data_IF_822158169737
#
_entry.id   IF_822158169737
#
_cell.length_a   1.000
_cell.length_b   1.000
_cell.length_c   1.000
_cell.angle_alpha   90.00
_cell.angle_beta   90.00
_cell.angle_gamma   90.00
#
_symmetry.space_group_name_H-M   'P 1'
#
loop_
_entity.id
_entity.type
_entity.pdbx_description
1 polymer ?
#
# COMPACT_ATOMS: atom_id res chain seq x y z
N UNK A 1 -33.04 10.05 26.11
CA UNK A 1 -33.42 8.30 25.27
C UNK A 1 -33.30 7.65 24.33
N UNK A 2 -32.73 6.60 24.23
CA UNK A 2 -32.09 5.97 22.66
C UNK A 2 -33.38 5.81 21.75
N UNK A 3 -34.11 6.58 20.74
CA UNK A 3 -34.76 6.05 19.76
C UNK A 3 -34.68 4.84 19.56
N UNK A 4 -35.84 3.81 19.30
CA UNK A 4 -35.98 2.66 19.27
C UNK A 4 -35.25 2.08 18.41
N UNK A 5 -34.72 2.69 16.78
CA UNK A 5 -33.97 2.73 15.46
C UNK A 5 -32.77 2.56 15.89
N UNK A 6 -31.91 3.23 16.81
CA UNK A 6 -30.93 3.69 17.30
C UNK A 6 -30.21 2.04 18.44
N UNK A 7 -31.30 1.88 19.03
CA UNK A 7 -31.19 0.60 19.81
C UNK A 7 -31.32 -0.69 19.03
N UNK A 8 -31.93 -0.79 18.60
CA UNK A 8 -32.10 -1.68 17.08
C UNK A 8 -30.54 -2.09 16.38
N UNK A 9 -29.89 -0.73 16.10
CA UNK A 9 -28.99 -0.56 15.00
C UNK A 9 -28.03 -0.88 16.15
N UNK A 10 -27.99 -0.63 17.58
CA UNK A 10 -26.60 -0.80 18.08
C UNK A 10 -26.62 -2.69 18.67
N UNK A 11 -27.96 -3.05 18.41
CA UNK A 11 -28.18 -4.69 18.78
C UNK A 11 -27.65 -5.25 17.16
N UNK A 12 -28.07 -5.15 16.47
CA UNK A 12 -27.79 -5.38 14.82
C UNK A 12 -25.84 -5.43 14.93
N UNK A 13 -25.87 -4.23 14.94
CA UNK A 13 -23.95 -4.17 15.02
C UNK A 13 -23.24 -5.33 16.46
N UNK A 14 -23.52 -5.45 17.24
CA UNK A 14 -23.40 -5.99 18.35
C UNK A 14 -23.50 -7.69 18.14
N UNK A 15 -24.63 -7.94 17.33
CA UNK A 15 -24.66 -9.67 16.86
C UNK A 15 -23.45 -9.92 15.67
N UNK A 16 -23.53 -8.68 14.62
CA UNK A 16 -22.82 -8.81 13.45
C UNK A 16 -21.17 -9.19 14.29
N UNK A 17 -20.61 -8.60 14.97
CA UNK A 17 -19.82 -8.52 15.70
C UNK A 17 -19.48 -9.72 16.12
N UNK A 18 -20.12 -10.02 16.69
CA UNK A 18 -20.49 -11.61 17.97
C UNK A 18 -20.25 -12.59 16.73
N UNK A 19 -20.69 -12.66 15.64
CA UNK A 19 -20.67 -13.81 14.53
C UNK A 19 -19.60 -13.30 14.04
N UNK A 20 -19.30 -12.11 13.47
CA UNK A 20 -17.62 -12.00 12.88
C UNK A 20 -16.67 -12.63 13.82
N UNK A 21 -16.70 -12.17 15.06
CA UNK A 21 -15.72 -13.56 16.18
C UNK A 21 -15.54 -14.69 16.26
N UNK A 22 -17.31 -15.31 16.31
CA UNK A 22 -17.19 -16.47 16.12
C UNK A 22 -16.78 -17.43 14.99
N UNK A 23 -16.80 -16.31 13.35
CA UNK A 23 -16.14 -17.50 12.56
C UNK A 23 -14.36 -17.04 12.03
N UNK A 24 -14.37 -15.90 13.29
CA UNK A 24 -12.87 -15.78 12.95
C UNK A 24 -11.82 -16.79 13.05
N UNK A 25 -10.97 -17.72 12.28
CA UNK A 25 -9.57 -18.47 12.60
C UNK A 25 -8.80 -17.52 12.24
N UNK A 26 -7.70 -18.06 13.37
CA UNK A 26 -6.40 -17.28 13.32
C UNK A 26 -5.51 -18.26 12.74
N UNK A 27 -4.50 -16.96 12.00
CA UNK A 27 -3.40 -17.97 10.96
C UNK A 27 -3.01 -17.25 9.75
N UNK A 28 -2.04 -17.95 9.04
CA UNK A 28 -1.74 -17.40 7.76
C UNK A 28 -1.95 -18.09 6.54
N UNK A 29 -3.15 -19.00 6.49
CA UNK A 29 -3.71 -19.43 5.46
C UNK A 29 -4.79 -18.86 4.97
N UNK A 30 -5.45 -18.63 3.87
CA UNK A 30 -6.31 -17.82 3.29
C UNK A 30 -7.46 -18.01 3.80
N UNK A 31 -8.12 -16.56 4.05
CA UNK A 31 -9.14 -16.55 4.73
C UNK A 31 -9.03 -16.22 6.02
N UNK A 32 -8.13 -16.27 6.58
CA UNK A 32 -7.58 -16.23 8.09
C UNK A 32 -7.02 -15.12 8.39
N UNK A 33 -7.38 -14.60 9.91
CA UNK A 33 -6.80 -13.27 10.46
C UNK A 33 -5.98 -13.38 11.15
N UNK A 34 -5.36 -11.84 12.03
CA UNK A 34 -4.41 -12.27 12.79
C UNK A 34 -5.18 -11.77 14.01
N UNK A 35 -4.12 -12.64 15.43
CA UNK A 35 -4.45 -12.72 16.67
C UNK A 35 -5.04 -11.76 16.97
N UNK A 36 -3.79 -10.56 16.96
CA UNK A 36 -4.02 -9.14 17.66
C UNK A 36 -5.45 -8.25 17.11
N UNK A 37 -6.05 -8.41 15.66
CA UNK A 37 -7.28 -8.04 15.49
C UNK A 37 -8.17 -8.79 15.98
N UNK A 38 -8.52 -10.14 16.53
CA UNK A 38 -9.38 -11.13 16.85
C UNK A 38 -9.43 -10.53 18.16
N UNK A 39 -8.46 -10.95 19.12
CA UNK A 39 -8.59 -9.83 20.33
C UNK A 39 -9.01 -8.46 20.65
N UNK A 40 -8.90 -7.87 19.85
CA UNK A 40 -9.06 -6.49 19.88
C UNK A 40 -10.64 -6.31 19.20
N UNK A 41 -11.31 -6.91 18.38
CA UNK A 41 -12.88 -7.32 18.37
C UNK A 41 -13.73 -8.18 19.51
N UNK A 42 -12.97 -8.99 20.12
CA UNK A 42 -13.41 -9.57 21.39
C UNK A 42 -13.52 -8.75 22.35
N UNK A 43 -12.19 -7.45 22.79
CA UNK A 43 -12.57 -6.32 23.90
C UNK A 43 -13.37 -5.34 23.20
N UNK A 44 -13.62 -4.94 22.28
CA UNK A 44 -14.72 -4.21 21.95
C UNK A 44 -15.74 -4.74 21.77
N UNK A 45 -16.54 -5.79 21.83
CA UNK A 45 -17.95 -6.59 21.81
C UNK A 45 -17.61 -6.00 23.28
N UNK A 46 -16.73 -6.69 24.72
CA UNK A 46 -17.26 -6.84 26.10
C UNK A 46 -17.21 -5.20 25.94
N UNK A 47 -16.36 -4.55 25.69
CA UNK A 47 -16.35 -2.89 25.83
C UNK A 47 -17.70 -2.83 25.65
N UNK A 48 -18.66 -2.74 24.39
CA UNK A 48 -19.63 -2.47 23.53
C UNK A 48 -21.06 -2.69 25.11
N UNK A 49 -21.06 -4.41 25.32
CA UNK A 49 -21.86 -4.81 26.20
C UNK A 49 -21.89 -3.99 27.48
N UNK A 50 -20.63 -3.47 28.24
CA UNK A 50 -20.86 -2.76 29.17
C UNK A 50 -20.88 -1.84 29.59
N UNK A 51 -20.99 -0.86 28.27
CA UNK A 51 -21.36 0.60 27.64
C UNK A 51 -22.68 -0.10 27.36
N UNK A 52 -23.28 -0.20 27.21
CA UNK A 52 -24.95 -0.39 26.52
C UNK A 52 -25.79 -0.59 27.83
N UNK A 53 -25.07 -1.53 29.24
CA UNK A 53 -25.96 -1.77 30.58
C UNK A 53 -25.69 -0.60 30.96
N UNK A 54 -24.46 -0.02 31.07
CA UNK A 54 -24.58 2.12 31.85
C UNK A 54 -25.30 2.84 30.92
N UNK A 55 -25.46 3.01 29.80
CA UNK A 55 -25.94 4.30 29.25
C UNK A 55 -27.06 4.46 28.44
N UNK A 56 -28.04 5.16 28.81
CA UNK A 56 -29.08 5.33 27.84
C UNK A 56 -29.29 6.12 26.47
N UNK A 57 -27.68 7.26 26.53
CA UNK A 57 -27.52 8.32 25.60
C UNK A 57 -27.15 8.26 24.63
N UNK A 58 -27.64 9.28 23.32
CA UNK A 58 -27.54 9.13 21.66
C UNK A 58 -26.30 8.59 21.54
N UNK A 59 -25.61 9.51 21.92
CA UNK A 59 -23.95 9.79 21.72
C UNK A 59 -23.56 8.54 22.10
N UNK A 60 -23.68 7.80 23.11
CA UNK A 60 -23.43 6.01 23.42
C UNK A 60 -23.47 5.22 22.46
N UNK A 61 -24.88 5.05 22.00
CA UNK A 61 -25.21 4.37 20.77
C UNK A 61 -24.53 4.26 19.84
N UNK A 62 -24.72 5.60 19.33
CA UNK A 62 -23.45 5.64 17.97
C UNK A 62 -22.06 5.54 18.11
N UNK A 63 -21.14 5.94 19.04
CA UNK A 63 -19.83 5.65 19.44
C UNK A 63 -19.86 3.80 19.37
N UNK A 64 -20.85 3.06 20.34
CA UNK A 64 -20.64 1.82 20.62
C UNK A 64 -21.12 1.20 18.77
N UNK A 65 -21.37 1.74 18.10
CA UNK A 65 -22.02 1.39 16.43
C UNK A 65 -20.30 1.72 15.50
N UNK A 66 -19.99 2.97 15.36
CA UNK A 66 -18.65 3.05 15.45
C UNK A 66 -17.53 2.21 15.74
N UNK A 67 -17.44 2.25 16.64
CA UNK A 67 -16.22 1.35 17.43
C UNK A 67 -16.48 0.19 17.20
N UNK A 68 -17.53 -0.80 17.20
CA UNK A 68 -17.82 -1.74 16.70
C UNK A 68 -17.42 -2.05 15.41
N UNK A 69 -17.94 -1.41 14.52
CA UNK A 69 -17.62 -1.28 13.19
C UNK A 69 -16.47 -1.46 12.68
N UNK A 70 -15.60 -0.54 13.27
CA UNK A 70 -13.86 -0.07 13.24
C UNK A 70 -12.94 -1.46 13.78
N UNK A 71 -13.63 -2.24 14.48
CA UNK A 71 -12.88 -3.26 15.03
C UNK A 71 -13.74 -4.77 13.89
N UNK A 72 -14.84 -5.04 13.55
CA UNK A 72 -15.15 -5.70 12.55
C UNK A 72 -14.34 -5.47 11.22
N UNK A 73 -14.05 -4.26 10.88
CA UNK A 73 -13.57 -3.84 9.50
C UNK A 73 -12.23 -3.96 9.81
N UNK A 74 -11.04 -3.88 10.66
CA UNK A 74 -10.06 -4.03 11.26
C UNK A 74 -9.77 -5.72 11.35
N UNK A 75 -10.69 -6.64 11.63
CA UNK A 75 -10.58 -8.01 11.46
C UNK A 75 -10.65 -8.65 9.99
N UNK A 76 -11.75 -8.00 9.62
CA UNK A 76 -11.64 -8.35 7.92
C UNK A 76 -10.48 -7.82 7.05
N UNK A 77 -10.05 -6.67 7.57
CA UNK A 77 -8.71 -6.26 6.39
C UNK A 77 -7.59 -7.39 6.87
N UNK A 78 -7.48 -8.05 8.35
CA UNK A 78 -6.64 -8.73 8.54
C UNK A 78 -6.40 -9.95 7.97
N UNK A 79 -7.24 -10.40 7.17
CA UNK A 79 -7.45 -11.53 6.56
C UNK A 79 -6.90 -11.87 5.13
N UNK A 80 -6.11 -12.65 5.05
CA UNK A 80 -4.91 -13.44 4.08
C UNK A 80 -6.10 -13.36 2.61
N UNK A 81 -5.83 -12.71 1.54
CA UNK A 81 -6.93 -12.67 0.44
C UNK A 81 -5.79 -13.83 -0.34
N UNK A 82 -6.54 -14.56 -0.95
CA UNK A 82 -6.21 -15.55 -2.17
C UNK A 82 -5.36 -14.80 -3.30
N UNK A 83 -5.15 -13.38 -2.97
CA UNK A 83 -4.58 -13.03 -4.54
C UNK A 83 -3.04 -13.34 -4.87
N UNK A 84 -3.07 -13.71 -5.88
CA UNK A 84 -1.28 -13.80 -6.20
C UNK A 84 -0.94 -12.76 -6.64
N UNK A 85 0.36 -13.04 -5.71
CA UNK A 85 1.37 -11.87 -5.42
C UNK A 85 3.04 -11.86 -6.58
N UNK A 86 2.65 -12.92 -6.89
CA UNK A 86 4.08 -13.52 -8.02
C UNK A 86 4.34 -12.18 -8.97
N UNK A 87 3.39 -11.63 -9.24
CA UNK A 87 3.61 -10.61 -10.98
C UNK A 87 4.16 -9.43 -10.11
N UNK A 88 3.77 -9.12 -8.54
CA UNK A 88 4.29 -7.38 -7.77
C UNK A 88 5.31 -8.03 -7.47
N UNK A 89 5.76 -8.74 -6.69
CA UNK A 89 7.55 -9.20 -6.18
C UNK A 89 7.66 -9.43 -7.52
N UNK A 90 7.65 -10.30 -9.09
CA UNK A 90 9.21 -10.34 -9.77
C UNK A 90 8.72 -8.75 -9.99
N UNK A 91 8.08 -7.68 -10.31
CA UNK A 91 8.03 -6.41 -10.97
C UNK A 91 8.76 -5.77 -9.80
N UNK A 92 9.04 -5.84 -8.15
CA UNK A 92 9.73 -4.92 -7.53
C UNK A 92 10.72 -5.31 -7.21
N UNK A 93 11.12 -6.82 -7.34
CA UNK A 93 12.47 -7.55 -7.66
C UNK A 93 13.47 -6.74 -8.96
N UNK A 94 12.81 -6.64 -9.90
CA UNK A 94 13.29 -6.06 -10.84
C UNK A 94 13.60 -4.05 -10.58
N UNK A 95 12.66 -3.88 -10.16
CA UNK A 95 12.76 -2.24 -9.92
C UNK A 95 13.72 -2.23 -9.07
N UNK A 96 14.20 -3.07 -7.73
CA UNK A 96 14.91 -2.66 -6.63
C UNK A 96 16.70 -3.19 -7.46
N UNK A 97 17.18 -4.32 -8.55
CA UNK A 97 17.62 -4.44 -9.33
C UNK A 97 18.36 -3.42 -10.25
N UNK A 98 17.61 -2.62 -10.56
CA UNK A 98 17.55 -1.62 -11.60
C UNK A 98 17.94 -0.53 -10.53
N UNK A 99 17.39 0.20 -9.67
CA UNK A 99 17.52 0.98 -8.53
C UNK A 99 19.41 0.87 -8.11
N UNK A 100 19.14 -0.43 -7.30
CA UNK A 100 20.93 -0.91 -7.18
C UNK A 100 21.80 -0.65 -8.00
N UNK A 101 21.74 -0.62 -9.18
CA UNK A 101 22.53 -0.74 -10.05
C UNK A 101 22.67 0.59 -10.66
N UNK A 102 21.82 1.60 -10.02
CA UNK A 102 22.77 3.19 -10.46
C UNK A 102 22.28 4.16 -8.97
N UNK A 103 22.30 3.18 -7.78
CA UNK A 103 22.00 4.07 -6.80
C UNK A 103 23.22 5.25 -6.61
N UNK A 104 24.58 4.82 -7.06
CA UNK A 104 25.91 5.72 -7.45
C UNK A 104 25.93 6.78 -8.30
N UNK A 105 24.79 7.20 -9.53
CA UNK A 105 24.83 7.84 -10.36
C UNK A 105 23.78 8.77 -9.87
N UNK A 106 24.88 9.92 -9.91
CA UNK A 106 24.39 11.60 -9.40
C UNK A 106 23.65 12.14 -10.76
N UNK A 107 23.50 11.81 -12.17
CA UNK A 107 22.89 12.87 -12.82
C UNK A 107 21.17 12.22 -13.15
N UNK A 108 20.85 10.65 -12.40
CA UNK A 108 19.52 10.54 -11.94
C UNK A 108 18.65 10.52 -10.86
N UNK A 109 19.22 11.18 -9.44
CA UNK A 109 19.23 11.23 -8.14
C UNK A 109 17.52 11.43 -8.56
N UNK A 110 16.82 12.34 -9.06
CA UNK A 110 15.35 12.21 -9.05
C UNK A 110 14.70 11.69 -9.53
N UNK A 111 15.15 10.68 -10.66
CA UNK A 111 14.57 10.02 -11.45
C UNK A 111 14.80 8.03 -10.02
N UNK A 112 15.75 8.48 -9.38
CA UNK A 112 16.26 7.22 -8.76
C UNK A 112 14.83 7.75 -7.34
N UNK A 113 14.76 8.79 -6.82
CA UNK A 113 14.05 9.05 -5.41
C UNK A 113 12.76 8.47 -6.29
N UNK A 114 12.27 9.07 -7.30
CA UNK A 114 11.00 8.26 -8.04
C UNK A 114 10.33 7.00 -7.79
N UNK A 115 11.88 6.29 -8.32
CA UNK A 115 11.46 4.84 -8.58
C UNK A 115 11.72 4.21 -7.48
N UNK A 116 12.91 4.79 -6.46
CA UNK A 116 12.14 4.10 -5.00
C UNK A 116 10.96 3.84 -4.19
N UNK A 117 10.21 5.63 -4.11
CA UNK A 117 9.02 5.79 -3.95
C UNK A 117 7.94 4.50 -4.49
N UNK A 118 7.87 4.61 -5.30
CA UNK A 118 7.10 3.07 -6.15
C UNK A 118 7.50 1.68 -5.28
N UNK A 119 8.45 1.95 -5.38
CA UNK A 119 9.29 0.38 -4.96
C UNK A 119 8.80 -0.05 -3.81
N UNK A 120 9.09 0.84 -2.84
CA UNK A 120 7.99 1.05 -1.01
C UNK A 120 6.97 1.15 -1.22
N UNK A 121 5.91 1.68 -2.18
CA UNK A 121 4.55 1.59 -2.18
C UNK A 121 4.09 0.27 -2.68
N UNK A 122 4.79 -0.37 -3.92
CA UNK A 122 4.40 -1.48 -3.76
C UNK A 122 5.24 -2.56 -2.77
N UNK A 123 5.78 -2.43 -2.24
CA UNK A 123 6.44 -3.26 -1.15
C UNK A 123 5.40 -3.45 0.24
N UNK A 124 4.73 -2.20 0.34
CA UNK A 124 3.88 -2.23 1.23
C UNK A 124 2.56 -3.13 1.04
N UNK A 125 1.83 -2.68 -0.65
CA UNK A 125 0.68 -3.58 -1.07
C UNK A 125 1.15 -4.93 -1.06
N UNK A 126 2.56 -5.22 -1.23
CA UNK A 126 2.43 -6.92 -0.37
C UNK A 126 2.48 -7.73 0.82
N UNK A 127 2.47 -6.27 1.57
CA UNK A 127 2.49 -6.50 3.06
C UNK A 127 1.30 -6.49 3.41
N UNK A 128 0.63 -6.07 2.38
CA UNK A 128 -1.22 -5.81 2.86
C UNK A 128 -1.95 -7.12 2.51
N UNK A 129 -2.26 -7.54 3.72
CA UNK A 129 -3.14 -9.36 3.55
C UNK A 129 -4.33 -9.38 2.67
N UNK A 130 -5.14 -8.27 2.95
CA UNK A 130 -6.23 -8.56 2.17
C UNK A 130 -6.09 -7.64 0.99
N UNK A 131 -5.63 -7.27 0.05
CA UNK A 131 -4.94 -6.70 -1.30
C UNK A 131 -5.89 -7.79 -1.90
N UNK A 132 -6.58 -6.92 -3.04
CA UNK A 132 -7.32 -7.85 -4.16
C UNK A 132 -6.53 -8.05 -5.72
N UNK A 133 -6.54 -9.08 -6.04
CA UNK A 133 -5.85 -9.72 -7.29
C UNK A 133 -5.71 -8.33 -8.56
N UNK A 134 -6.51 -7.37 -8.19
CA UNK A 134 -6.85 -6.03 -9.36
C UNK A 134 -5.55 -5.08 -8.33
N UNK A 135 -5.86 -4.69 -7.13
CA UNK A 135 -4.71 -3.68 -6.87
C UNK A 135 -2.90 -4.27 -7.23
N UNK A 136 -3.16 -5.49 -7.06
CA UNK A 136 -1.74 -6.17 -7.22
C UNK A 136 -1.22 -5.98 -8.34
N UNK A 137 -2.29 -6.28 -9.60
CA UNK A 137 -1.82 -6.32 -11.08
C UNK A 137 -1.68 -4.97 -11.49
N UNK A 138 -2.47 -3.80 -10.87
CA UNK A 138 -2.17 -2.60 -11.24
C UNK A 138 -0.94 -1.77 -10.68
N UNK A 139 -0.40 -2.43 -9.74
CA UNK A 139 0.49 -1.70 -9.17
C UNK A 139 1.86 -2.65 -9.44
N UNK A 140 1.65 -3.53 -10.03
CA UNK A 140 2.97 -4.41 -11.02
C UNK A 140 3.11 -3.26 -11.99
N UNK A 141 1.92 -3.42 -12.78
CA UNK A 141 1.86 -2.24 -14.07
C UNK A 141 2.59 -1.09 -13.57
N UNK A 142 2.10 -0.34 -12.44
CA UNK A 142 2.73 0.85 -12.43
C UNK A 142 4.59 1.07 -11.89
N UNK A 143 4.63 -0.25 -11.32
CA UNK A 143 6.16 -0.48 -11.17
C UNK A 143 6.90 -0.69 -12.61
N UNK A 144 6.01 -1.50 -13.18
CA UNK A 144 6.82 -1.60 -14.94
C UNK A 144 7.38 -0.14 -15.33
N UNK A 145 6.13 0.15 -15.35
CA UNK A 145 6.28 1.88 -16.14
C UNK A 145 6.86 2.85 -15.28
N UNK A 146 7.14 2.86 -14.08
CA UNK A 146 8.28 3.63 -13.46
C UNK A 146 9.88 3.00 -13.83
N UNK A 147 10.04 1.74 -13.92
CA UNK A 147 11.14 1.20 -14.49
C UNK A 147 11.69 1.68 -16.07
N UNK A 148 10.85 1.42 -16.72
CA UNK A 148 10.59 1.89 -18.44
C UNK A 148 11.15 3.47 -17.97
N UNK A 149 10.49 4.15 -17.14
CA UNK A 149 10.43 5.79 -17.27
C UNK A 149 12.04 5.97 -16.75
N UNK A 150 12.62 5.24 -15.46
CA UNK A 150 13.85 5.34 -15.37
C UNK A 150 14.69 5.54 -16.48
N UNK A 151 14.70 4.09 -16.93
CA UNK A 151 15.90 3.56 -18.04
C UNK A 151 15.78 4.45 -19.75
N UNK A 152 14.50 5.04 -19.37
CA UNK A 152 14.65 6.31 -20.78
C UNK A 152 15.04 7.54 -20.38
N UNK A 153 15.12 7.76 -19.35
CA UNK A 153 15.83 8.86 -18.44
C UNK A 153 17.15 8.89 -18.29
N UNK A 154 17.78 7.83 -18.19
CA UNK A 154 19.19 7.70 -18.21
C UNK A 154 19.42 7.09 -19.64
N UNK A 155 19.01 6.52 -20.37
CA UNK A 155 19.34 6.65 -22.13
C UNK A 155 19.62 7.84 -22.90
N UNK A 156 18.82 8.73 -22.00
CA UNK A 156 18.83 10.36 -22.59
C UNK A 156 19.91 10.89 -22.20
N UNK A 157 20.34 11.14 -20.50
CA UNK A 157 21.39 11.32 -20.49
C UNK A 157 22.32 10.88 -20.48
N UNK A 158 23.18 9.53 -21.05
CA UNK A 158 24.09 9.02 -21.65
C UNK A 158 23.80 9.65 -23.11
N UNK A 159 22.85 9.88 -24.13
CA UNK A 159 23.03 10.54 -25.58
C UNK A 159 23.55 12.01 -25.12
N UNK A 160 23.17 12.67 -24.35
CA UNK A 160 23.73 14.04 -24.10
C UNK A 160 24.80 13.78 -24.14
N UNK A 161 25.39 13.34 -23.15
CA UNK A 161 27.32 13.02 -22.42
C UNK A 161 27.71 12.76 -24.25
N UNK A 162 27.18 11.94 -24.78
CA UNK A 162 27.45 11.56 -26.41
C UNK A 162 27.77 12.56 -26.90
N UNK A 163 26.85 13.35 -27.00
CA UNK A 163 26.36 14.81 -27.98
C UNK A 163 27.50 15.31 -27.74
N UNK A 164 28.01 15.99 -26.19
CA UNK A 164 28.36 17.05 -25.56
C UNK A 164 29.90 16.55 -25.82
N UNK A 165 30.38 15.21 -25.75
CA UNK A 165 31.68 14.95 -26.36
C UNK A 165 32.04 15.01 -27.48
N UNK A 166 31.02 14.33 -28.53
CA UNK A 166 30.97 14.51 -29.90
C UNK A 166 31.26 16.38 -30.51
N UNK A 167 30.39 17.18 -30.09
CA UNK A 167 30.66 18.32 -30.15
C UNK A 167 31.97 19.14 -29.42
N UNK A 168 32.46 18.87 -28.64
CA UNK A 168 33.67 19.17 -27.64
C UNK A 168 34.84 18.69 -28.70
N UNK A 169 35.04 17.78 -29.54
CA UNK A 169 35.86 17.10 -30.24
C UNK A 169 35.90 17.81 -31.47
N UNK A 170 34.82 17.67 -31.93
CA UNK A 170 34.94 18.57 -33.20
C UNK A 170 35.04 20.02 -33.38
N UNK A 171 34.95 20.49 -32.34
CA UNK A 171 35.44 22.19 -31.59
C UNK A 171 37.02 21.93 -31.78
N UNK A 172 37.48 21.00 -31.01
CA UNK A 172 39.32 20.84 -30.70
C UNK A 172 39.86 20.16 -32.24
N UNK A 173 39.12 19.68 -33.37
CA UNK A 173 39.89 19.14 -34.06
C UNK A 173 39.50 19.92 -35.78
N UNK A 174 38.81 21.31 -35.24
CA UNK A 174 38.65 21.90 -36.60
C UNK A 174 39.45 23.67 -36.31
N UNK A 175 40.16 22.82 -34.71
CA UNK A 175 41.16 24.21 -35.05
C UNK A 175 40.31 25.77 -34.84
N UNK A 176 39.60 26.14 -33.85
CA UNK A 176 39.05 27.32 -33.11
C UNK A 176 39.23 28.56 -34.65
N UNK A 177 38.48 28.20 -35.45
CA UNK A 177 39.03 29.52 -36.61
C UNK A 177 37.78 30.20 -36.41
N UNK A 178 37.00 30.30 -35.57
CA UNK A 178 36.32 31.74 -35.77
C UNK A 178 36.99 33.22 -35.59
N UNK A 179 37.11 34.17 -36.73
CA UNK A 179 37.36 35.44 -37.06
C UNK A 179 36.08 35.53 -37.27
N UNK A 180 36.03 36.93 -36.34
CA UNK A 180 34.68 37.92 -36.63
C UNK A 180 34.66 38.41 -37.87
#
# INVERSE_FOLDING_TARGET
EIDGKLQKKVEDTLSQAENTLKDAVVGNEVGQCLQVSKDTLEQKIEWAKEKKSKSCAVYDGNLICTELQGAIDGLNESKLSDADRTSLKSAVEKANTTYKSNSNNNDVYSELSTLKTVIDDASTLLDKRNATQDELNAKARAVGSAVDKFNSAVDLIKLDAKYQKFVGSYIYSTGNRWYP
#
